data_IF_083222102617
#
_entry.id   IF_083222102617
#
_cell.length_a   1.000
_cell.length_b   1.000
_cell.length_c   1.000
_cell.angle_alpha   90.00
_cell.angle_beta   90.00
_cell.angle_gamma   90.00
#
_symmetry.space_group_name_H-M   'P 1'
#
loop_
_entity.id
_entity.type
_entity.pdbx_description
1 polymer ?
#
# COMPACT_ATOMS: atom_id res chain seq x y z
N UNK A 1 3.30 -12.59 -4.61
CA UNK A 1 3.06 -11.04 -4.17
C UNK A 1 4.09 -10.21 -4.03
N UNK A 2 4.37 -9.19 -4.71
CA UNK A 2 5.52 -8.27 -4.88
C UNK A 2 5.74 -7.02 -4.18
N UNK A 3 6.53 -6.00 -3.51
CA UNK A 3 6.70 -5.21 -2.62
C UNK A 3 7.38 -4.21 -3.62
N UNK A 4 7.28 -2.97 -3.50
CA UNK A 4 7.79 -1.59 -3.67
C UNK A 4 7.57 -0.68 -2.51
N UNK A 5 8.48 0.29 -2.66
CA UNK A 5 8.43 1.57 -1.51
C UNK A 5 9.31 2.73 -1.77
N UNK A 6 9.25 3.99 -1.46
CA UNK A 6 9.70 5.17 -1.57
C UNK A 6 10.20 5.61 0.01
N UNK A 7 11.44 5.81 0.25
CA UNK A 7 11.74 5.87 1.35
C UNK A 7 12.84 7.24 1.00
N UNK A 8 12.04 8.48 1.00
CA UNK A 8 12.58 9.65 0.88
C UNK A 8 14.05 9.99 2.04
N UNK A 9 13.88 9.75 3.43
CA UNK A 9 14.45 10.34 4.50
C UNK A 9 15.63 9.46 4.05
N UNK A 10 15.74 8.06 3.55
CA UNK A 10 16.52 7.23 3.22
C UNK A 10 17.64 7.13 2.02
N UNK A 11 16.44 7.72 1.33
CA UNK A 11 17.17 7.91 -0.48
C UNK A 11 16.90 6.02 -1.36
N UNK A 12 16.36 5.24 -0.74
CA UNK A 12 16.07 3.86 -0.56
C UNK A 12 14.59 3.87 -1.28
N UNK A 13 14.47 3.02 -2.55
CA UNK A 13 13.46 2.70 -2.95
C UNK A 13 13.59 1.38 -3.99
N UNK A 14 12.52 0.66 -3.46
CA UNK A 14 12.29 0.00 -4.98
C UNK A 14 10.73 0.23 -6.06
N UNK A 15 11.28 0.10 -7.59
CA UNK A 15 10.30 0.74 -8.20
C UNK A 15 9.02 -0.44 -8.43
N UNK A 16 7.98 0.65 -8.10
CA UNK A 16 6.65 -0.29 -8.95
C UNK A 16 6.87 -0.80 -10.14
N UNK A 17 8.13 -0.18 -11.38
CA UNK A 17 7.70 -0.48 -12.56
C UNK A 17 8.79 -2.35 -12.16
N UNK A 18 9.70 -2.36 -11.06
CA UNK A 18 10.35 -4.31 -10.46
C UNK A 18 10.35 -3.58 -9.33
N UNK A 19 8.92 -4.41 -9.27
CA UNK A 19 8.81 -4.68 -7.62
C UNK A 19 9.26 -6.14 -7.52
N UNK A 20 9.48 -6.42 -6.02
CA UNK A 20 10.39 -7.36 -5.85
C UNK A 20 9.86 -8.13 -5.14
N UNK A 21 9.88 -9.53 -5.11
CA UNK A 21 8.99 -11.17 -4.48
C UNK A 21 9.63 -10.52 -2.69
N UNK A 22 7.85 -10.50 -1.83
CA UNK A 22 8.71 -10.56 -0.52
C UNK A 22 7.65 -11.64 0.23
N UNK A 23 7.89 -12.10 1.52
CA UNK A 23 7.12 -12.65 2.23
C UNK A 23 6.74 -11.59 3.02
N UNK A 24 5.15 -11.95 3.89
CA UNK A 24 4.86 -10.94 4.57
C UNK A 24 5.50 -10.49 5.78
N UNK A 25 6.85 -11.19 6.27
CA UNK A 25 7.68 -10.27 7.43
C UNK A 25 8.04 -9.24 6.86
N UNK A 26 8.61 -9.76 5.71
CA UNK A 26 9.54 -8.89 4.82
C UNK A 26 8.57 -7.51 4.54
N UNK A 27 7.48 -7.43 4.05
CA UNK A 27 6.09 -6.45 3.62
C UNK A 27 5.84 -5.61 5.31
N UNK A 28 6.28 -6.19 6.36
CA UNK A 28 5.64 -5.92 7.47
C UNK A 28 6.67 -4.91 8.25
N UNK A 29 8.11 -5.31 8.08
CA UNK A 29 9.16 -4.88 8.07
C UNK A 29 9.09 -3.59 7.51
N UNK A 30 9.25 -3.48 6.42
CA UNK A 30 9.50 -2.14 5.54
C UNK A 30 8.58 -1.57 6.07
N UNK A 31 7.08 -1.67 6.25
CA UNK A 31 6.16 -0.88 7.07
C UNK A 31 6.26 0.16 7.75
N UNK A 32 6.81 -0.88 8.71
CA UNK A 32 6.97 -0.41 10.62
C UNK A 32 8.66 0.54 10.38
N UNK A 33 9.34 0.77 9.19
CA UNK A 33 10.24 1.28 9.38
C UNK A 33 10.28 2.80 8.38
N UNK A 34 9.12 2.54 7.52
CA UNK A 34 8.66 3.83 6.54
C UNK A 34 9.11 5.32 7.42
N UNK A 35 9.00 6.04 7.30
CA UNK A 35 9.29 7.10 7.44
C UNK A 35 7.86 8.15 8.17
N UNK A 36 7.63 8.53 9.38
CA UNK A 36 6.28 8.84 9.21
C UNK A 36 5.77 10.59 8.62
N UNK A 37 6.45 11.45 8.32
CA UNK A 37 6.75 12.65 7.94
C UNK A 37 7.09 13.46 6.49
N UNK A 38 8.12 12.90 5.82
CA UNK A 38 8.65 12.77 4.72
C UNK A 38 7.79 12.69 2.97
N UNK A 39 6.52 11.85 2.87
CA UNK A 39 6.26 11.61 1.64
C UNK A 39 6.67 10.11 0.90
N UNK A 40 7.27 9.49 2.41
CA UNK A 40 7.23 7.97 1.64
C UNK A 40 5.98 6.86 1.67
N UNK A 41 6.38 5.94 0.59
CA UNK A 41 5.08 5.34 0.38
C UNK A 41 5.33 3.65 0.63
N UNK A 42 4.92 3.24 0.33
CA UNK A 42 5.00 1.30 0.34
C UNK A 42 3.81 1.16 -0.62
N UNK A 43 4.08 -0.13 -0.96
CA UNK A 43 2.79 -0.68 -1.74
C UNK A 43 3.28 -2.39 -2.22
N UNK A 44 2.08 -2.99 -2.61
CA UNK A 44 2.77 -4.06 -2.84
C UNK A 44 1.66 -4.61 -4.69
N UNK A 45 2.05 -5.84 -4.96
CA UNK A 45 1.48 -5.93 -6.49
C UNK A 45 1.16 -7.43 -6.33
N UNK A 46 -0.19 -7.30 -6.25
CA UNK A 46 -0.72 -8.66 -6.47
C UNK A 46 -0.52 -9.54 -7.57
N UNK A 47 -0.85 -11.27 -7.38
CA UNK A 47 -0.52 -11.76 -8.58
C UNK A 47 -1.15 -11.76 -9.59
N UNK A 48 -2.29 -10.63 -9.36
CA UNK A 48 -3.19 -10.45 -10.64
C UNK A 48 -3.24 -9.04 -11.44
N UNK A 49 -1.71 -8.61 -10.68
CA UNK A 49 -1.74 -7.59 -11.42
C UNK A 49 -2.40 -6.09 -10.64
N UNK A 50 -3.07 -6.43 -9.19
CA UNK A 50 -3.74 -5.07 -8.91
C UNK A 50 -2.56 -4.52 -7.88
N UNK A 51 -2.49 -3.05 -8.26
CA UNK A 51 -1.51 -2.37 -7.40
C UNK A 51 -2.40 -1.94 -6.38
N UNK A 52 -1.59 -2.06 -4.64
CA UNK A 52 -2.25 -1.56 -3.41
C UNK A 52 -1.16 -0.52 -3.56
N UNK A 53 -1.54 0.96 -2.86
CA UNK A 53 -0.05 1.63 -2.60
C UNK A 53 -0.95 2.24 -1.22
N UNK A 54 0.45 2.42 0.10
CA UNK A 54 -0.05 2.80 1.15
C UNK A 54 0.87 3.92 1.63
N UNK A 55 0.05 4.81 1.45
CA UNK A 55 0.94 6.37 2.19
C UNK A 55 0.68 6.76 3.31
N UNK A 56 1.57 7.68 3.88
CA UNK A 56 1.00 8.51 5.57
C UNK A 56 0.00 9.38 5.15
N UNK A 57 -1.25 9.51 5.82
CA UNK A 57 -2.49 10.55 5.51
C UNK A 57 -2.51 11.84 6.81
N UNK A 58 -1.95 11.11 7.87
CA UNK A 58 -1.72 12.20 8.71
C UNK A 58 -0.46 11.31 9.99
N UNK A 59 -0.70 11.92 11.30
CA UNK A 59 0.21 11.53 11.94
C UNK A 59 -0.21 9.79 12.76
N UNK A 60 -1.58 9.42 12.58
CA UNK A 60 -2.32 8.48 13.06
C UNK A 60 -2.82 7.63 11.93
N UNK A 61 -2.90 7.70 11.09
CA UNK A 61 -3.76 7.20 9.79
C UNK A 61 -2.97 7.37 8.23
N UNK A 62 -2.92 6.06 8.05
CA UNK A 62 -2.70 5.76 6.43
C UNK A 62 -3.66 5.45 5.24
N UNK A 63 -3.57 6.19 4.39
CA UNK A 63 -3.69 6.03 3.03
C UNK A 63 -3.82 4.85 2.15
N UNK A 64 -4.91 3.79 1.97
CA UNK A 64 -4.74 2.94 1.13
C UNK A 64 -5.34 2.93 0.06
N UNK A 65 -4.81 2.84 -1.08
CA UNK A 65 -5.25 3.09 -2.76
C UNK A 65 -5.09 1.89 -3.24
N UNK A 66 -6.15 1.92 -4.28
CA UNK A 66 -6.60 0.90 -5.62
C UNK A 66 -6.22 1.50 -6.62
N UNK A 67 -5.07 2.29 -7.44
CA UNK A 67 -5.80 3.07 -8.13
C UNK A 67 -6.00 2.97 -9.51
N UNK A 68 -7.16 2.91 -10.27
CA UNK A 68 -7.89 2.83 -11.19
C UNK A 68 -7.64 3.52 -12.40
N UNK A 69 -6.94 3.76 -13.29
CA UNK A 69 -6.14 4.69 -14.31
C UNK A 69 -7.75 4.61 -15.39
N UNK A 70 -8.38 3.81 -15.60
CA UNK A 70 -9.50 3.19 -16.61
C UNK A 70 -10.26 4.17 -16.45
N UNK A 71 -10.84 3.78 -14.82
CA UNK A 71 -12.26 5.26 -14.47
C UNK A 71 -11.54 6.53 -13.70
N UNK A 72 -10.47 6.97 -14.03
CA UNK A 72 -9.71 8.05 -13.82
C UNK A 72 -10.31 8.37 -12.16
N UNK A 73 -9.98 7.14 -11.31
CA UNK A 73 -9.86 7.48 -10.03
C UNK A 73 -9.19 6.06 -9.16
N UNK A 74 -9.44 6.32 -8.14
CA UNK A 74 -8.88 5.01 -6.86
C UNK A 74 -9.85 4.72 -5.97
N UNK A 75 -9.85 3.33 -5.64
CA UNK A 75 -10.47 3.08 -4.26
C UNK A 75 -9.13 3.18 -2.91
N UNK A 76 -10.11 4.18 -2.15
CA UNK A 76 -9.38 4.77 -1.43
C UNK A 76 -10.02 4.24 0.25
N UNK A 77 -9.13 4.05 1.67
CA UNK A 77 -9.64 3.66 2.47
C UNK A 77 -8.59 4.43 3.27
N UNK A 78 -8.98 5.05 4.53
CA UNK A 78 -8.21 5.42 5.87
C UNK A 78 -8.05 4.77 6.82
N UNK A 79 -7.00 3.98 6.98
CA UNK A 79 -6.84 3.08 7.82
C UNK A 79 -5.44 3.45 9.00
N UNK A 80 -6.12 3.24 10.19
CA UNK A 80 -4.85 2.84 11.55
C UNK A 80 -3.84 2.00 11.37
N UNK A 81 -3.03 2.26 12.10
CA UNK A 81 -1.63 1.30 12.11
C UNK A 81 -1.97 -0.36 11.50
N UNK A 82 -2.87 -0.70 12.75
CA UNK A 82 -3.59 -2.03 13.16
C UNK A 82 -4.76 -2.26 11.68
N UNK A 83 -5.23 -1.70 11.45
CA UNK A 83 -5.95 -1.80 9.91
C UNK A 83 -5.37 -2.21 9.39
N UNK A 84 -4.07 -1.71 8.78
CA UNK A 84 -2.87 -1.71 7.85
C UNK A 84 -2.44 -3.02 8.20
N UNK A 85 -1.83 -3.30 9.05
CA UNK A 85 -1.50 -4.55 9.36
C UNK A 85 -2.12 -6.18 8.85
N UNK A 86 -3.66 -5.93 9.42
CA UNK A 86 -4.69 -6.55 8.97
C UNK A 86 -4.45 -6.94 7.85
N UNK A 87 -4.48 -5.79 7.11
CA UNK A 87 -4.78 -5.60 5.44
C UNK A 87 -3.98 -5.84 4.72
N UNK A 88 -2.20 -5.95 5.11
CA UNK A 88 -1.10 -6.60 4.59
C UNK A 88 -1.26 -8.03 4.70
N UNK A 89 -1.62 -8.96 6.28
CA UNK A 89 -1.82 -9.99 6.32
C UNK A 89 -3.06 -10.65 5.59
N UNK A 90 -4.38 -9.90 5.15
CA UNK A 90 -5.34 -10.53 4.27
C UNK A 90 -4.73 -11.05 3.19
N UNK A 91 -4.08 -9.70 2.30
CA UNK A 91 -3.40 -9.83 1.19
C UNK A 91 -2.73 -11.11 0.93
N UNK A 92 -1.60 -10.93 1.76
CA UNK A 92 -1.00 -12.46 1.97
C UNK A 92 -1.56 -13.65 2.29
N UNK A 93 -2.71 -13.51 2.82
CA UNK A 93 -3.52 -14.51 2.62
C UNK A 93 -4.43 -15.19 1.56
N UNK A 94 -4.13 -14.03 0.59
CA UNK A 94 -4.60 -14.43 -0.61
C UNK A 94 -6.03 -13.50 -0.95
N UNK A 95 -6.67 -13.03 -0.07
CA UNK A 95 -7.84 -12.42 0.20
C UNK A 95 -7.73 -11.18 -1.15
N UNK A 96 -9.22 -11.01 -1.47
CA UNK A 96 -9.06 -10.07 -2.55
C UNK A 96 -9.11 -8.52 -2.22
N UNK A 97 -7.94 -7.96 -2.98
CA UNK A 97 -7.20 -7.05 -2.37
C UNK A 97 -8.82 -5.79 -2.45
N UNK A 98 -9.81 -5.65 -3.07
CA UNK A 98 -11.22 -4.98 -3.11
C UNK A 98 -11.75 -4.76 -1.23
N UNK A 99 -11.39 -6.01 -0.48
CA UNK A 99 -12.30 -6.29 0.57
C UNK A 99 -11.54 -6.50 2.16
N UNK A 100 -10.08 -5.75 1.75
CA UNK A 100 -9.38 -5.67 2.94
C UNK A 100 -9.69 -4.38 3.88
N UNK A 101 -10.05 -3.97 3.40
CA UNK A 101 -10.29 -2.44 3.96
C UNK A 101 -11.67 -1.86 3.33
N UNK A 102 -11.93 -0.70 4.16
CA UNK A 102 -13.76 -0.33 3.84
C UNK A 102 -13.54 0.72 2.85
N UNK A 103 -12.96 0.36 1.42
CA UNK A 103 -12.90 1.60 0.73
C UNK A 103 -13.95 1.93 -0.67
N UNK A 104 -13.76 3.18 -0.27
CA UNK A 104 -14.56 4.05 -1.55
C UNK A 104 -13.96 4.36 -2.80
N UNK A 105 -14.76 4.53 -3.56
CA UNK A 105 -14.26 4.95 -5.08
C UNK A 105 -13.84 6.44 -5.45
N UNK A 106 -13.34 6.91 -5.25
CA UNK A 106 -12.96 8.40 -5.37
C UNK A 106 -12.83 8.73 -7.23
N UNK A 107 -13.12 9.40 -7.86
CA UNK A 107 -12.94 9.99 -9.51
C UNK A 107 -11.97 11.13 -9.30
N UNK A 108 -11.12 11.23 -9.77
CA UNK A 108 -10.26 12.29 -10.07
C UNK A 108 -10.84 13.52 -11.31
N UNK A 109 -11.84 14.37 -11.46
CA UNK A 109 -12.14 15.17 -12.28
C UNK A 109 -11.36 16.05 -12.72
#
# INVERSE_FOLDING_TARGET
>A
MKLFFENISQSDSISVKQPLEAAYEQALDVFEQLPEDDGSSFGLVTDRDVIIQISKFNRFMWLVEIPEPEKKGSWQAVCNRNQVKRALKELFDERDPFLVCDFKFESFH
#
